data_IF_750325132798
#
_entry.id   IF_750325132798
#
_cell.length_a   1.000
_cell.length_b   1.000
_cell.length_c   1.000
_cell.angle_alpha   90.00
_cell.angle_beta   90.00
_cell.angle_gamma   90.00
#
_symmetry.space_group_name_H-M   'P 1'
#
loop_
_entity.id
_entity.type
_entity.pdbx_description
1 polymer ?
#
# COMPACT_ATOMS: atom_id res chain seq x y z
N UNK A 1 -8.52 6.18 35.18
CA UNK A 1 -8.51 6.78 33.90
C UNK A 1 -8.90 6.31 32.61
N UNK A 2 -9.91 6.22 32.00
CA UNK A 2 -10.07 5.23 30.90
C UNK A 2 -9.16 5.71 29.76
N UNK A 3 -8.21 4.57 30.13
CA UNK A 3 -7.11 4.52 28.43
C UNK A 3 -7.93 4.30 27.01
N UNK A 4 -9.10 4.67 27.02
CA UNK A 4 -9.84 4.89 25.77
C UNK A 4 -8.98 5.20 24.52
N UNK A 5 -8.59 4.87 23.24
CA UNK A 5 -7.81 4.57 21.95
C UNK A 5 -8.19 5.78 21.33
N UNK A 6 -7.52 6.65 21.20
CA UNK A 6 -7.84 7.74 20.27
C UNK A 6 -8.28 7.66 18.84
N UNK A 7 -9.00 8.73 18.91
CA UNK A 7 -9.64 8.42 17.16
C UNK A 7 -8.58 8.34 16.59
N UNK A 8 -7.67 9.28 15.83
CA UNK A 8 -6.82 8.97 15.74
C UNK A 8 -6.04 7.86 15.06
N UNK A 9 -6.42 6.82 16.18
CA UNK A 9 -5.93 5.55 16.02
C UNK A 9 -6.64 4.82 15.28
N UNK A 10 -8.05 4.69 15.75
CA UNK A 10 -9.32 4.36 14.84
C UNK A 10 -8.97 4.76 13.22
N UNK A 11 -9.14 6.33 13.30
CA UNK A 11 -9.20 7.00 12.25
C UNK A 11 -7.46 6.13 10.78
N UNK A 12 -6.77 6.02 11.73
CA UNK A 12 -5.49 5.48 10.88
C UNK A 12 -6.09 4.00 10.55
N UNK A 13 -6.31 3.53 11.29
CA UNK A 13 -6.63 1.99 11.30
C UNK A 13 -7.92 1.93 10.08
N UNK A 14 -8.56 2.63 10.10
CA UNK A 14 -9.44 2.88 8.37
C UNK A 14 -8.88 3.18 7.10
N UNK A 15 -8.33 4.48 7.74
CA UNK A 15 -7.54 4.68 6.29
C UNK A 15 -6.46 3.78 6.13
N UNK A 16 -5.68 2.96 6.83
CA UNK A 16 -4.86 2.77 6.54
C UNK A 16 -5.50 0.66 5.62
N UNK A 17 -6.76 0.57 6.38
CA UNK A 17 -7.75 -0.37 5.60
C UNK A 17 -8.21 -0.43 4.25
N UNK A 18 -8.53 0.87 4.24
CA UNK A 18 -9.29 1.56 2.80
C UNK A 18 -8.22 1.39 1.78
N UNK A 19 -6.78 2.09 2.02
CA UNK A 19 -5.18 2.18 1.25
C UNK A 19 -5.45 0.54 0.98
N UNK A 20 -4.91 -0.46 1.71
CA UNK A 20 -4.59 -2.05 1.50
C UNK A 20 -5.58 -2.14 0.62
N UNK A 21 -7.22 -1.96 0.43
CA UNK A 21 -8.09 -2.56 -0.18
C UNK A 21 -7.49 -2.13 -1.60
N UNK A 22 -7.72 -0.86 -1.78
CA UNK A 22 -7.53 0.05 -3.01
C UNK A 22 -5.73 -0.73 -3.49
N UNK A 23 -4.59 -0.72 -2.84
CA UNK A 23 -3.70 -1.71 -3.16
C UNK A 23 -3.84 -2.79 -3.82
N UNK A 24 -4.90 -3.93 -3.20
CA UNK A 24 -5.01 -4.99 -3.21
C UNK A 24 -5.61 -5.20 -4.77
N UNK A 25 -6.38 -4.24 -4.92
CA UNK A 25 -7.29 -3.84 -6.51
C UNK A 25 -6.52 -3.86 -7.50
N UNK A 26 -5.80 -2.51 -7.23
CA UNK A 26 -4.82 -1.94 -8.11
C UNK A 26 -3.96 -3.11 -8.29
N UNK A 27 -3.53 -4.03 -7.24
CA UNK A 27 -2.41 -4.88 -7.65
C UNK A 27 -2.97 -6.54 -8.31
N UNK A 28 -4.09 -6.59 -8.01
CA UNK A 28 -5.32 -7.92 -8.93
C UNK A 28 -4.97 -7.17 -10.50
N UNK A 29 -5.43 -6.27 -10.56
CA UNK A 29 -5.80 -5.59 -12.12
C UNK A 29 -4.37 -5.28 -12.47
N UNK A 30 -3.31 -5.12 -12.41
CA UNK A 30 -1.63 -4.88 -12.84
C UNK A 30 -1.37 -6.68 -12.85
N UNK A 31 -1.41 -7.74 -12.08
CA UNK A 31 -1.18 -9.02 -12.31
C UNK A 31 -1.73 -9.88 -13.36
N UNK A 32 -3.52 -9.28 -13.27
CA UNK A 32 -4.44 -9.78 -14.42
C UNK A 32 -4.28 -9.25 -15.64
N UNK A 33 -3.61 -8.14 -16.05
CA UNK A 33 -2.92 -7.70 -17.57
C UNK A 33 -2.57 -8.83 -18.15
N UNK A 34 -3.30 -8.61 -19.81
CA UNK A 34 -2.54 -9.85 -20.51
C UNK A 34 -2.10 -8.91 -21.67
N UNK A 35 -1.70 -10.00 -22.39
CA UNK A 35 -0.01 -9.16 -23.40
C UNK A 35 -0.86 -8.30 -24.76
N UNK A 36 -2.20 -8.85 -24.61
CA UNK A 36 -2.88 -8.00 -25.74
C UNK A 36 -3.16 -6.40 -24.68
N UNK A 37 -3.39 -5.97 -23.85
CA UNK A 37 -3.53 -4.89 -23.35
C UNK A 37 -2.79 -4.32 -23.14
N UNK A 38 -1.20 -5.19 -22.93
CA UNK A 38 0.50 -4.52 -22.53
C UNK A 38 0.60 -3.97 -23.86
N UNK A 39 0.90 -5.01 -24.83
CA UNK A 39 0.86 -4.57 -25.96
C UNK A 39 -0.07 -3.17 -26.80
N UNK A 40 -0.82 -2.90 -26.76
CA UNK A 40 -1.78 -1.96 -26.64
C UNK A 40 -0.78 0.02 -26.34
N UNK A 41 -0.27 -0.88 -25.29
CA UNK A 41 0.39 0.33 -24.48
C UNK A 41 1.62 1.02 -25.50
N UNK A 42 2.78 0.02 -25.87
CA UNK A 42 3.70 -0.13 -26.35
C UNK A 42 3.82 0.32 -28.27
N UNK A 43 4.77 1.17 -28.10
CA UNK A 43 4.76 1.69 -29.58
C UNK A 43 4.99 0.31 -30.13
N UNK A 44 4.62 0.60 -31.85
CA UNK A 44 5.07 -0.78 -33.00
C UNK A 44 6.74 -0.99 -32.73
N UNK A 45 7.91 0.01 -32.36
CA UNK A 45 9.08 -0.60 -32.86
C UNK A 45 9.54 -1.14 -31.84
N UNK A 46 8.77 -1.36 -30.50
CA UNK A 46 8.53 -2.34 -29.49
C UNK A 46 8.39 -3.42 -29.88
N UNK A 47 9.85 -4.37 -29.55
CA UNK A 47 9.41 -6.26 -30.26
C UNK A 47 8.16 -6.83 -28.90
N UNK A 48 7.69 -8.14 -29.74
CA UNK A 48 6.91 -8.86 -29.21
C UNK A 48 7.62 -9.50 -27.25
N UNK A 49 9.29 -9.73 -27.40
CA UNK A 49 9.79 -10.45 -26.57
C UNK A 49 9.86 -8.84 -25.38
N UNK A 50 10.00 -8.63 -25.80
CA UNK A 50 9.75 -6.80 -24.88
C UNK A 50 9.02 -6.56 -24.15
N UNK A 51 7.89 -6.84 -25.00
CA UNK A 51 5.84 -6.70 -24.53
C UNK A 51 6.17 -8.15 -23.44
N UNK A 52 6.60 -9.12 -23.61
CA UNK A 52 6.45 -10.09 -23.04
C UNK A 52 6.92 -10.04 -21.05
N UNK A 53 8.48 -9.23 -22.16
CA UNK A 53 8.95 -8.94 -20.25
C UNK A 53 8.46 -8.17 -19.45
N UNK A 54 7.79 -7.10 -20.21
CA UNK A 54 7.01 -6.30 -19.56
C UNK A 54 5.74 -6.49 -18.93
N UNK A 55 5.17 -7.72 -19.62
CA UNK A 55 3.80 -8.31 -19.05
C UNK A 55 4.44 -8.89 -17.60
N UNK A 56 5.32 -9.35 -17.57
CA UNK A 56 6.30 -10.28 -16.61
C UNK A 56 6.54 -9.74 -14.90
N UNK A 57 7.02 -8.26 -15.56
CA UNK A 57 7.16 -7.38 -14.91
C UNK A 57 6.23 -6.78 -14.33
N UNK A 58 4.94 -6.29 -14.75
CA UNK A 58 3.62 -5.87 -14.59
C UNK A 58 2.78 -7.10 -13.53
N UNK A 59 3.24 -8.48 -13.69
CA UNK A 59 2.20 -9.46 -13.17
C UNK A 59 3.25 -9.48 -11.36
N UNK A 60 4.70 -9.63 -11.72
CA UNK A 60 4.98 -9.03 -10.52
C UNK A 60 5.24 -7.86 -9.43
N UNK A 61 5.00 -6.73 -10.36
CA UNK A 61 4.53 -6.04 -9.55
C UNK A 61 2.90 -6.22 -9.29
N UNK A 62 2.20 -6.32 -9.40
CA UNK A 62 0.92 -6.42 -9.45
C UNK A 62 0.83 -7.77 -7.82
N UNK A 63 1.49 -8.63 -7.78
CA UNK A 63 1.71 -9.86 -7.08
C UNK A 63 2.37 -8.96 -5.59
N UNK A 64 3.50 -8.43 -5.78
CA UNK A 64 3.93 -7.75 -4.68
C UNK A 64 3.28 -6.82 -3.92
N UNK A 65 2.47 -5.60 -4.87
CA UNK A 65 1.05 -4.80 -3.83
C UNK A 65 0.30 -5.92 -3.05
N UNK A 66 -0.15 -6.83 -3.98
CA UNK A 66 -1.32 -7.71 -2.86
C UNK A 66 -0.89 -8.45 -1.83
N UNK A 67 0.83 -8.68 -2.03
CA UNK A 67 1.18 -9.10 -0.05
C UNK A 67 1.09 -7.91 0.56
N UNK A 68 1.81 -7.05 0.14
CA UNK A 68 2.00 -5.54 0.45
C UNK A 68 0.92 -5.35 1.66
N UNK A 69 -0.52 -5.40 0.54
CA UNK A 69 -1.65 -4.99 0.80
C UNK A 69 -2.54 -5.66 2.10
N UNK A 70 -1.89 -6.73 2.02
CA UNK A 70 -2.46 -8.08 2.87
C UNK A 70 -1.28 -7.84 4.33
N UNK A 71 -0.10 -7.47 4.14
CA UNK A 71 0.49 -7.41 5.10
C UNK A 71 -0.18 -6.16 6.20
N UNK A 72 0.28 -5.25 4.89
CA UNK A 72 -0.29 -3.70 6.21
C UNK A 72 -1.59 -4.07 6.64
N UNK A 73 -2.71 -4.18 5.48
CA UNK A 73 -4.09 -4.54 6.49
C UNK A 73 -4.03 -5.61 8.20
N UNK A 74 -3.16 -6.77 7.90
CA UNK A 74 -2.55 -7.31 9.23
C UNK A 74 -2.18 -6.69 10.31
N UNK A 75 -1.00 -6.17 9.89
CA UNK A 75 -0.44 -5.01 10.68
C UNK A 75 -1.20 -4.06 11.17
N UNK A 76 -1.56 -3.16 10.35
CA UNK A 76 -2.79 -2.14 11.03
C UNK A 76 -3.58 -2.62 11.98
N UNK A 77 -4.46 -4.06 11.94
CA UNK A 77 -5.06 -4.52 13.03
C UNK A 77 -4.74 -5.01 14.38
N UNK A 78 -2.98 -5.32 13.90
CA UNK A 78 -2.53 -5.95 15.24
C UNK A 78 -2.09 -4.83 16.16
N UNK A 79 -1.75 -3.41 15.33
CA UNK A 79 -1.66 -1.79 15.90
C UNK A 79 -2.94 -0.96 16.52
N UNK A 80 -4.00 -1.63 16.56
CA UNK A 80 -5.40 -1.55 17.20
C UNK A 80 -5.03 -2.06 18.54
N UNK A 81 -4.40 -3.31 18.78
CA UNK A 81 -3.90 -3.84 20.15
C UNK A 81 -2.31 -2.53 21.27
N UNK A 82 -2.54 -1.75 21.21
CA UNK A 82 -1.52 -1.02 21.81
C UNK A 82 -0.48 -1.44 22.02
N UNK A 83 0.36 -2.40 20.86
CA UNK A 83 1.65 -2.54 20.97
C UNK A 83 2.23 -1.65 20.19
N UNK A 84 3.22 -1.28 20.36
CA UNK A 84 4.15 -0.29 19.86
C UNK A 84 4.93 -0.84 18.75
N UNK A 85 5.43 -2.43 19.25
CA UNK A 85 6.06 -2.99 17.65
C UNK A 85 5.20 -2.97 16.72
N UNK A 86 4.03 -3.04 17.01
CA UNK A 86 2.89 -3.47 15.71
C UNK A 86 2.70 -1.73 14.93
N UNK A 87 2.64 -0.74 15.96
CA UNK A 87 2.98 0.62 15.11
C UNK A 87 3.75 0.85 14.39
N UNK A 88 5.13 0.73 14.94
CA UNK A 88 6.41 0.96 14.46
C UNK A 88 6.33 0.19 12.97
N UNK A 89 5.95 -1.34 13.21
CA UNK A 89 6.29 -2.44 11.91
C UNK A 89 5.08 -1.91 10.80
N UNK A 90 3.80 -1.36 10.93
CA UNK A 90 2.97 -0.69 10.35
C UNK A 90 3.35 0.57 9.39
N UNK A 91 4.23 1.37 10.19
CA UNK A 91 4.51 2.61 9.44
C UNK A 91 5.37 2.35 8.46
N UNK A 92 6.51 1.65 8.98
CA UNK A 92 7.92 1.20 8.53
C UNK A 92 6.66 1.14 7.06
N UNK A 93 6.29 -0.30 7.17
CA UNK A 93 5.91 -0.73 6.04
C UNK A 93 4.86 0.24 5.00
N UNK A 94 4.26 1.08 5.41
CA UNK A 94 3.42 1.99 5.12
C UNK A 94 4.68 2.91 3.80
N UNK A 95 5.46 3.44 4.82
CA UNK A 95 6.60 4.24 4.35
C UNK A 95 7.37 3.85 3.13
N UNK A 96 7.74 1.55 2.97
CA UNK A 96 8.31 1.22 1.64
C UNK A 96 7.01 1.09 0.98
N UNK A 97 5.71 0.70 0.97
CA UNK A 97 4.83 0.92 0.00
C UNK A 97 4.65 2.57 -0.66
N UNK A 98 4.49 3.33 -0.01
CA UNK A 98 4.88 4.55 -0.49
C UNK A 98 5.75 4.99 -1.17
N UNK A 99 6.83 4.67 -1.06
CA UNK A 99 7.55 4.56 -2.16
C UNK A 99 8.32 3.54 -3.00
N UNK A 100 7.66 2.49 -3.03
CA UNK A 100 7.65 1.60 -4.23
C UNK A 100 6.66 2.14 -4.93
N UNK A 101 5.45 2.08 -4.36
CA UNK A 101 4.29 2.19 -5.38
C UNK A 101 4.21 3.90 -6.08
N UNK A 102 5.20 4.95 -5.76
CA UNK A 102 5.85 6.09 -5.84
C UNK A 102 6.70 6.20 -7.64
N UNK A 103 7.46 5.07 -6.73
CA UNK A 103 8.53 4.71 -7.98
C UNK A 103 7.91 4.26 -9.39
N UNK A 104 7.01 3.16 -9.08
CA UNK A 104 6.34 2.46 -10.23
C UNK A 104 5.60 3.19 -10.93
N UNK A 105 4.64 3.97 -10.13
CA UNK A 105 3.96 4.96 -10.45
C UNK A 105 4.76 5.87 -11.64
N UNK A 106 5.83 6.55 -11.73
CA UNK A 106 6.70 7.26 -12.58
C UNK A 106 6.94 6.34 -14.00
N UNK A 107 7.14 4.67 -14.20
CA UNK A 107 7.41 4.09 -14.48
C UNK A 107 6.69 3.51 -15.27
N UNK A 108 5.10 3.39 -15.20
CA UNK A 108 4.01 2.55 -15.38
C UNK A 108 2.88 3.52 -15.30
N UNK A 109 1.70 2.65 -16.40
CA UNK A 109 0.29 4.03 -16.11
C UNK A 109 -0.48 3.16 -14.97
N UNK A 110 -0.29 3.17 -13.94
CA UNK A 110 -1.25 2.69 -12.98
C UNK A 110 -2.01 3.75 -11.98
N UNK A 111 -3.41 3.36 -12.04
CA UNK A 111 -4.32 3.95 -11.26
C UNK A 111 -4.69 4.25 -10.14
N UNK A 112 -5.13 3.19 -9.94
CA UNK A 112 -5.33 2.15 -8.24
C UNK A 112 -4.38 2.71 -7.52
N UNK A 113 -3.36 1.93 -7.27
CA UNK A 113 -2.04 2.07 -6.62
C UNK A 113 -1.50 3.55 -6.30
N UNK A 114 -1.29 4.62 -7.16
CA UNK A 114 -1.44 5.82 -6.79
C UNK A 114 -2.35 6.06 -5.52
N UNK A 115 -3.70 6.07 -5.83
CA UNK A 115 -4.68 6.70 -5.03
C UNK A 115 -4.84 5.81 -3.65
N UNK A 116 -4.61 4.81 -3.74
CA UNK A 116 -3.99 3.92 -2.71
C UNK A 116 -2.84 4.80 -1.39
N UNK A 117 -2.39 5.56 -2.18
CA UNK A 117 -1.49 6.78 -1.17
C UNK A 117 -1.84 7.47 -0.66
N UNK A 118 -2.68 7.88 -1.06
CA UNK A 118 -3.44 9.29 0.03
C UNK A 118 -3.95 8.94 1.10
N UNK A 119 -4.77 7.60 1.52
CA UNK A 119 -4.90 7.27 2.31
C UNK A 119 -3.90 6.31 3.49
N UNK A 120 -3.16 5.85 2.36
CA UNK A 120 -2.20 5.15 3.19
C UNK A 120 -1.05 6.77 4.30
N UNK A 121 -0.96 7.40 3.48
CA UNK A 121 0.11 8.86 3.90
C UNK A 121 -0.98 9.27 4.95
N UNK A 122 -1.79 9.29 4.80
CA UNK A 122 -2.59 9.76 5.80
C UNK A 122 -2.92 9.24 7.16
N UNK A 123 -3.19 8.20 7.00
CA UNK A 123 -3.03 6.97 7.98
C UNK A 123 -1.47 7.26 8.73
N UNK A 124 -0.63 6.98 8.15
CA UNK A 124 0.37 7.35 8.51
C UNK A 124 1.01 8.36 9.31
N UNK A 125 0.81 9.80 8.83
CA UNK A 125 1.00 10.68 9.34
C UNK A 125 0.18 10.72 11.26
N UNK A 126 -0.94 10.11 10.72
CA UNK A 126 -1.87 9.73 11.87
C UNK A 126 -1.36 8.85 13.00
N UNK A 127 -0.78 8.00 12.68
CA UNK A 127 0.38 7.19 13.72
C UNK A 127 1.09 7.56 14.29
N UNK A 128 2.03 8.77 13.03
CA UNK A 128 2.52 9.33 14.30
C UNK A 128 2.79 10.51 14.91
N UNK A 129 1.50 10.79 14.83
CA UNK A 129 0.94 12.04 16.17
C UNK A 129 1.50 12.10 17.50
N UNK A 130 1.79 12.91 18.11
CA UNK A 130 2.18 12.69 20.03
C UNK A 130 1.57 11.96 20.42
N UNK A 131 0.06 12.18 20.37
CA UNK A 131 -0.36 11.97 21.19
C UNK A 131 -0.75 10.39 21.26
N UNK A 132 -0.90 10.00 19.54
CA UNK A 132 -0.68 8.44 19.50
C UNK A 132 0.34 7.62 20.31
N UNK A 133 1.64 8.50 19.63
CA UNK A 133 2.79 8.15 20.33
C UNK A 133 2.83 7.60 21.83
N UNK A 134 1.89 8.47 22.19
CA UNK A 134 2.44 8.21 23.84
C UNK A 134 1.33 7.27 24.16
N UNK A 135 0.34 7.45 23.95
CA UNK A 135 -0.75 6.08 23.95
C UNK A 135 -0.21 4.94 23.81
N UNK A 136 0.57 4.60 23.00
CA UNK A 136 1.62 3.30 22.48
C UNK A 136 2.23 3.21 23.91
N UNK A 137 2.60 4.52 23.95
CA UNK A 137 4.07 4.64 25.09
C UNK A 137 3.70 4.12 26.46
N UNK A 138 2.46 4.35 27.00
CA UNK A 138 1.70 4.24 27.97
C UNK A 138 1.16 2.81 28.39
N UNK A 139 1.25 1.92 27.08
CA UNK A 139 0.80 0.85 27.33
C UNK A 139 1.53 -0.17 27.54
#
# INVERSE_FOLDING_TARGET
>A
MSETRPSAVTTAYLLLVIGAALLMAGGLITASLGFETVRRTQPASVTDESVNALLWLNRGIGILFMLAAVALGWLARRALRRDPRFRRAAVALALAIVLVVAIASVFGGFVLAPLALVPIIVGTVLLSRPAVVEWYADG
#
